data_IF_802213563056
#
_entry.id   IF_802213563056
#
_cell.length_a   1.000
_cell.length_b   1.000
_cell.length_c   1.000
_cell.angle_alpha   90.00
_cell.angle_beta   90.00
_cell.angle_gamma   90.00
#
_symmetry.space_group_name_H-M   'P 1'
#
loop_
_entity.id
_entity.type
_entity.pdbx_description
1 polymer ?
#
# COMPACT_ATOMS: atom_id res chain seq x y z
N UNK A 1 9.36 2.90 -10.26
CA UNK A 1 8.39 3.04 -9.56
C UNK A 1 7.10 3.16 -10.63
N UNK A 2 6.43 1.81 -10.09
CA UNK A 2 4.82 2.33 -10.82
C UNK A 2 3.74 2.46 -9.72
N UNK A 3 3.12 3.78 -10.26
CA UNK A 3 1.81 4.15 -9.69
C UNK A 3 1.11 3.69 -10.33
N UNK A 4 -0.32 3.31 -9.35
CA UNK A 4 -1.60 2.23 -9.50
C UNK A 4 -2.56 1.52 -8.49
N UNK A 5 -3.30 1.23 -8.71
CA UNK A 5 -4.63 0.79 -7.95
C UNK A 5 -3.62 -0.21 -6.82
N UNK A 6 -3.53 -0.45 -6.13
CA UNK A 6 -3.39 -1.43 -5.13
C UNK A 6 -4.74 -2.65 -4.54
N UNK A 7 -5.10 -3.47 -5.00
CA UNK A 7 -5.82 -5.00 -4.43
C UNK A 7 -5.51 -4.88 -2.91
N UNK A 8 -5.98 -4.92 -1.93
CA UNK A 8 -5.81 -5.43 -0.64
C UNK A 8 -7.12 -6.64 -0.52
N UNK A 9 -6.86 -8.07 0.28
CA UNK A 9 -7.58 -8.94 0.43
C UNK A 9 -7.18 -9.56 2.04
N UNK A 10 -8.14 -10.26 2.47
CA UNK A 10 -7.99 -11.05 3.40
C UNK A 10 -7.73 -12.54 3.42
N UNK A 11 -7.70 -13.08 1.94
CA UNK A 11 -7.40 -14.16 1.62
C UNK A 11 -6.16 -14.57 1.00
N UNK A 12 -5.14 -14.86 2.33
CA UNK A 12 -3.69 -14.96 1.82
C UNK A 12 -3.28 -15.66 0.45
N UNK A 13 -4.01 -17.17 0.23
CA UNK A 13 -4.09 -17.92 -1.05
C UNK A 13 -5.09 -17.56 -1.76
N UNK A 14 -5.26 -16.02 -2.50
CA UNK A 14 -6.19 -15.63 -2.71
C UNK A 14 -5.66 -16.47 -4.76
N UNK A 15 -4.30 -16.80 -5.13
CA UNK A 15 -3.97 -17.30 -6.11
C UNK A 15 -5.29 -18.65 -6.39
N UNK A 16 -5.67 -19.71 -5.40
CA UNK A 16 -6.04 -20.83 -5.41
C UNK A 16 -7.21 -20.38 -6.14
N UNK A 17 -7.89 -18.93 -6.45
CA UNK A 17 -9.09 -18.59 -6.74
C UNK A 17 -8.90 -17.25 -7.79
N UNK A 18 -7.88 -17.49 -8.36
CA UNK A 18 -7.86 -16.71 -8.89
C UNK A 18 -8.62 -16.42 -10.74
N UNK A 19 -9.23 -17.17 -10.95
CA UNK A 19 -10.43 -17.09 -11.85
C UNK A 19 -11.29 -16.04 -11.73
N UNK A 20 -11.58 -16.27 -9.98
CA UNK A 20 -12.73 -15.70 -9.87
C UNK A 20 -12.21 -13.96 -9.26
N UNK A 21 -11.12 -14.27 -9.00
CA UNK A 21 -10.75 -12.30 -8.52
C UNK A 21 -9.89 -11.92 -10.22
N UNK A 22 -9.37 -12.73 -11.12
CA UNK A 22 -9.29 -11.59 -12.63
C UNK A 22 -9.83 -10.40 -13.26
N UNK A 23 -11.40 -10.56 -13.23
CA UNK A 23 -12.13 -9.53 -13.74
C UNK A 23 -11.95 -8.39 -13.06
N UNK A 24 -12.25 -8.72 -11.64
CA UNK A 24 -11.99 -7.47 -10.58
C UNK A 24 -10.45 -6.39 -11.20
N UNK A 25 -9.70 -7.77 -11.18
CA UNK A 25 -8.27 -7.16 -10.85
C UNK A 25 -7.94 -6.54 -12.33
N UNK A 26 -8.74 -6.65 -13.46
CA UNK A 26 -8.52 -6.42 -14.84
C UNK A 26 -9.45 -5.01 -14.96
N UNK A 27 -10.62 -4.81 -14.32
CA UNK A 27 -11.55 -3.64 -14.10
C UNK A 27 -10.66 -2.43 -13.38
N UNK A 28 -10.10 -2.32 -11.87
CA UNK A 28 -9.83 -1.85 -11.28
C UNK A 28 -8.21 -1.23 -11.76
N UNK A 29 -7.57 -2.27 -12.95
CA UNK A 29 -6.37 -1.74 -13.37
C UNK A 29 -5.39 -1.99 -12.31
N UNK A 30 -5.73 -3.11 -11.29
CA UNK A 30 -4.97 -3.55 -10.40
C UNK A 30 -2.96 -3.68 -10.45
N UNK A 31 -2.20 -2.92 -10.22
CA UNK A 31 -0.61 -3.05 -9.85
C UNK A 31 -0.02 -3.85 -9.14
N UNK A 32 -0.96 -3.93 -8.05
CA UNK A 32 -0.19 -4.44 -6.92
C UNK A 32 -1.29 -5.16 -5.75
N UNK A 33 -1.12 -6.37 -5.10
CA UNK A 33 -1.75 -7.23 -4.24
C UNK A 33 -1.08 -7.15 -3.18
N UNK A 34 -1.97 -6.76 -1.50
CA UNK A 34 -1.22 -6.79 -0.48
C UNK A 34 -2.37 -7.44 0.35
N UNK A 35 -2.12 -7.12 1.79
CA UNK A 35 -2.99 -7.48 2.71
C UNK A 35 -3.73 -6.08 3.89
N UNK A 36 -2.97 -5.52 3.97
CA UNK A 36 -2.98 -4.05 4.77
C UNK A 36 -3.71 -2.85 4.05
N UNK A 37 -2.91 -2.47 3.01
CA UNK A 37 -2.81 -1.12 2.05
C UNK A 37 -4.08 -0.30 2.76
N UNK A 38 -5.02 -0.92 2.27
CA UNK A 38 -6.56 -0.07 1.82
C UNK A 38 -6.84 -0.45 3.54
N UNK A 39 -6.74 -1.21 3.99
CA UNK A 39 -7.33 -1.41 5.54
C UNK A 39 -6.46 -0.03 6.38
N UNK A 40 -4.98 0.29 6.12
CA UNK A 40 -4.78 1.42 6.77
C UNK A 40 -5.10 2.85 6.35
N UNK A 41 -5.13 2.56 4.71
CA UNK A 41 -5.59 4.27 4.27
C UNK A 41 -7.50 4.09 4.63
N UNK A 42 -7.95 3.14 4.76
CA UNK A 42 -9.22 3.45 5.00
C UNK A 42 -9.50 4.07 6.40
N UNK A 43 -8.62 3.23 7.31
CA UNK A 43 -8.69 4.07 9.13
C UNK A 43 -7.76 5.15 9.13
N UNK A 44 -6.75 5.81 8.22
CA UNK A 44 -6.41 7.20 7.65
C UNK A 44 -7.44 7.76 7.00
N UNK A 45 -8.22 7.62 7.26
CA UNK A 45 -9.37 8.17 6.56
C UNK A 45 -10.66 8.46 7.30
N UNK A 46 -10.69 7.70 7.84
CA UNK A 46 -12.44 7.48 9.40
C UNK A 46 -11.61 8.25 10.18
N UNK A 47 -10.32 8.47 10.58
CA UNK A 47 -10.20 9.03 11.63
C UNK A 47 -8.90 10.44 11.45
N UNK A 48 -9.11 10.91 9.80
CA UNK A 48 -8.51 12.34 9.92
C UNK A 48 -6.45 12.53 9.46
N UNK A 49 -6.08 11.17 9.78
CA UNK A 49 -4.74 10.94 9.53
C UNK A 49 -4.46 10.84 8.71
N UNK A 50 -3.58 11.79 8.07
CA UNK A 50 -2.54 11.62 6.16
C UNK A 50 -2.17 10.59 6.18
N UNK A 51 -2.48 9.51 5.14
CA UNK A 51 -2.00 8.49 5.04
C UNK A 51 -1.30 8.34 3.41
N UNK A 52 -0.81 7.07 3.30
CA UNK A 52 -0.06 6.68 1.70
C UNK A 52 0.47 5.35 2.06
N UNK A 53 0.58 4.69 1.21
CA UNK A 53 1.03 3.38 0.79
C UNK A 53 2.28 3.70 -0.27
N UNK A 54 3.28 2.48 -0.17
CA UNK A 54 4.52 2.67 -0.80
C UNK A 54 4.90 1.13 -0.46
N UNK A 55 4.74 0.65 -1.12
CA UNK A 55 4.95 -0.96 -1.46
C UNK A 55 5.75 -1.20 -2.43
N UNK A 56 6.95 -2.56 -1.67
CA UNK A 56 7.49 -3.01 -2.61
C UNK A 56 7.32 -4.54 -2.69
N UNK A 57 7.68 -4.70 -4.30
CA UNK A 57 7.53 -5.89 -4.91
C UNK A 57 8.01 -7.11 -4.90
N UNK A 58 8.03 -7.99 -3.71
CA UNK A 58 8.74 -9.18 -3.38
C UNK A 58 8.23 -10.22 -4.32
N UNK A 59 7.49 -10.60 -5.00
CA UNK A 59 6.96 -12.23 -5.82
C UNK A 59 5.67 -11.36 -6.94
N UNK A 60 5.99 -12.07 -7.83
CA UNK A 60 5.28 -11.97 -9.14
C UNK A 60 4.19 -13.45 -9.35
N UNK A 61 2.72 -13.43 -8.31
CA UNK A 61 2.34 -14.68 -8.54
C UNK A 61 1.51 -14.96 -9.72
N UNK A 62 1.56 -13.96 -10.52
CA UNK A 62 0.92 -14.49 -12.42
C UNK A 62 2.19 -14.87 -13.23
N UNK A 63 3.26 -14.76 -12.98
CA UNK A 63 4.50 -14.96 -13.77
C UNK A 63 4.86 -16.38 -13.45
N UNK A 64 4.62 -17.12 -12.51
CA UNK A 64 5.39 -18.03 -12.30
C UNK A 64 6.41 -18.05 -11.11
N UNK A 65 6.27 -16.75 -10.56
CA UNK A 65 7.63 -16.18 -9.54
C UNK A 65 6.68 -16.22 -7.95
N UNK A 66 6.41 -17.75 -7.69
CA UNK A 66 5.34 -17.51 -6.31
C UNK A 66 6.44 -17.65 -5.42
N UNK A 67 6.77 -17.03 -4.07
CA UNK A 67 7.70 -17.37 -3.19
C UNK A 67 6.93 -18.04 -2.46
N UNK A 68 7.76 -19.23 -2.06
CA UNK A 68 7.61 -20.29 -0.77
C UNK A 68 8.71 -19.52 0.05
N UNK A 69 7.57 -19.91 1.58
CA UNK A 69 8.29 -19.61 2.59
C UNK A 69 10.41 -20.22 2.92
N UNK A 70 11.09 -19.69 2.83
CA UNK A 70 12.29 -20.15 2.99
C UNK A 70 13.39 -20.11 1.48
N UNK A 71 12.34 -19.38 0.49
CA UNK A 71 13.75 -19.04 -0.39
C UNK A 71 13.72 -17.85 -0.41
N UNK A 72 15.65 -17.98 -0.51
CA UNK A 72 16.19 -16.75 -0.30
C UNK A 72 16.15 -15.64 -1.16
N UNK A 73 15.60 -14.43 -0.70
CA UNK A 73 15.71 -13.04 -1.83
C UNK A 73 16.72 -12.49 -1.59
N UNK A 74 18.09 -13.20 -2.56
CA UNK A 74 19.23 -12.13 -2.81
C UNK A 74 18.74 -10.29 -2.95
N UNK A 75 17.66 -10.33 -4.32
CA UNK A 75 17.03 -8.87 -4.44
C UNK A 75 15.90 -8.25 -3.12
N UNK A 76 15.96 -8.86 -2.21
CA UNK A 76 14.68 -8.85 -1.19
C UNK A 76 15.94 -7.73 0.10
N UNK A 77 16.56 -8.66 0.42
CA UNK A 77 17.63 -8.17 1.08
C UNK A 77 18.25 -6.27 1.11
N UNK A 78 18.55 -6.26 -0.40
CA UNK A 78 18.91 -4.80 -0.29
C UNK A 78 17.58 -3.86 -0.72
N UNK A 79 16.57 -4.45 -1.16
CA UNK A 79 15.75 -3.66 -1.83
C UNK A 79 14.46 -2.98 0.14
N UNK A 80 14.58 -3.81 0.91
CA UNK A 80 14.08 -3.55 1.73
C UNK A 80 15.19 -2.23 3.09
N UNK A 81 16.14 -2.29 2.44
CA UNK A 81 17.26 -1.43 3.49
C UNK A 81 16.47 -0.12 2.32
N UNK A 82 16.91 0.29 0.99
CA UNK A 82 16.35 1.38 0.39
C UNK A 82 14.98 1.51 0.73
N UNK A 83 13.73 0.59 0.61
CA UNK A 83 12.47 0.61 0.75
C UNK A 83 12.13 1.64 1.94
N UNK A 84 12.44 1.21 2.84
CA UNK A 84 12.70 1.93 4.47
C UNK A 84 13.08 3.04 4.38
N UNK A 85 14.23 3.17 3.80
CA UNK A 85 14.92 4.67 3.57
C UNK A 85 14.05 5.58 2.66
N UNK A 86 13.51 4.87 1.43
CA UNK A 86 12.28 5.96 0.70
C UNK A 86 11.33 6.66 2.36
N UNK A 87 10.74 5.48 2.91
CA UNK A 87 9.57 5.91 3.93
C UNK A 87 10.07 6.79 4.93
N UNK A 88 11.18 6.88 5.73
CA UNK A 88 12.09 7.83 6.14
C UNK A 88 12.14 9.07 5.71
N UNK A 89 12.59 8.87 4.50
CA UNK A 89 12.92 10.66 3.81
C UNK A 89 11.52 11.01 3.42
N UNK A 90 10.52 9.88 3.24
CA UNK A 90 9.13 10.65 3.35
C UNK A 90 8.69 11.33 4.52
N UNK A 91 8.93 10.88 5.47
CA UNK A 91 8.43 10.93 6.73
C UNK A 91 9.15 12.67 6.95
N UNK A 92 10.26 13.22 6.72
CA UNK A 92 11.13 14.05 6.39
C UNK A 92 10.68 14.95 5.98
N UNK A 93 10.35 14.71 4.77
CA UNK A 93 9.59 15.84 3.73
C UNK A 93 8.44 16.43 3.99
N UNK A 94 7.53 15.47 4.93
CA UNK A 94 5.94 15.50 5.40
C UNK A 94 6.28 16.20 6.66
N UNK A 95 7.40 16.11 7.38
CA UNK A 95 7.85 16.57 8.75
C UNK A 95 7.71 18.16 8.05
N UNK A 96 8.92 18.74 6.93
CA UNK A 96 8.93 19.44 6.88
C UNK A 96 8.09 20.76 6.02
N UNK A 97 7.37 20.12 5.26
CA UNK A 97 5.67 20.72 4.92
C UNK A 97 4.80 21.35 6.37
N UNK A 98 5.07 20.71 7.49
CA UNK A 98 4.24 21.42 8.87
C UNK A 98 3.19 21.44 8.77
N UNK A 99 2.25 22.51 9.62
CA UNK A 99 0.75 22.66 8.94
C UNK A 99 -0.03 22.20 7.55
N UNK A 100 0.83 22.19 6.24
CA UNK A 100 0.45 22.24 4.99
C UNK A 100 0.47 20.42 5.10
N UNK A 101 0.51 19.54 5.24
CA UNK A 101 1.12 18.62 5.82
C UNK A 101 -1.16 18.39 5.62
N UNK A 102 -1.39 18.81 6.66
CA UNK A 102 -2.96 18.54 6.79
C UNK A 102 -3.36 19.37 5.84
N UNK A 103 -5.08 18.77 4.70
CA UNK A 103 -5.72 19.98 4.34
C UNK A 103 -7.01 19.30 4.43
N UNK A 104 -7.98 19.99 3.84
CA UNK A 104 -9.50 20.14 4.35
C UNK A 104 -9.65 18.71 3.06
N UNK A 105 -8.95 17.69 2.95
CA UNK A 105 -9.34 16.78 2.13
C UNK A 105 -10.39 15.56 2.90
N UNK A 106 -10.26 15.57 4.25
CA UNK A 106 -10.29 14.84 4.74
C UNK A 106 -11.66 15.10 6.20
N UNK A 107 -12.00 16.31 5.79
CA UNK A 107 -13.19 17.01 6.63
C UNK A 107 -14.52 16.54 6.25
N UNK A 108 -15.15 16.14 7.37
CA UNK A 108 -16.76 16.45 7.39
C UNK A 108 -17.55 17.18 7.63
N UNK A 109 -19.14 17.11 7.10
CA UNK A 109 -19.62 18.32 7.30
C UNK A 109 -19.84 18.99 8.44
N UNK A 110 -19.62 18.07 9.78
CA UNK A 110 -19.84 18.06 10.80
C UNK A 110 -18.15 18.00 11.54
N UNK A 111 -17.08 18.27 10.97
CA UNK A 111 -15.52 18.02 11.35
C UNK A 111 -16.06 18.88 12.97
N UNK A 112 -15.10 18.08 13.79
CA UNK A 112 -15.04 18.73 15.56
C UNK A 112 -13.82 19.94 15.21
N UNK A 113 -13.57 20.97 16.37
CA UNK A 113 -12.78 22.27 15.62
C UNK A 113 -11.59 21.20 16.06
N UNK A 114 -11.30 20.31 17.14
CA UNK A 114 -10.10 20.24 17.19
C UNK A 114 -9.51 19.05 16.62
N UNK A 115 -8.56 18.73 16.33
CA UNK A 115 -7.04 18.00 15.70
C UNK A 115 -6.22 16.94 16.59
#
# INVERSE_FOLDING_TARGET
LRTGTVVTTDDRNWELRYSKSALRFNQSRAVAIDMESATIAAQGYRFRVPYGTLLCVSDKPLHGEIKLPGQANRFYEGSISEHLQIGIQAVDLMRSEGPKLHSRKLRAFDEPPFR
#
